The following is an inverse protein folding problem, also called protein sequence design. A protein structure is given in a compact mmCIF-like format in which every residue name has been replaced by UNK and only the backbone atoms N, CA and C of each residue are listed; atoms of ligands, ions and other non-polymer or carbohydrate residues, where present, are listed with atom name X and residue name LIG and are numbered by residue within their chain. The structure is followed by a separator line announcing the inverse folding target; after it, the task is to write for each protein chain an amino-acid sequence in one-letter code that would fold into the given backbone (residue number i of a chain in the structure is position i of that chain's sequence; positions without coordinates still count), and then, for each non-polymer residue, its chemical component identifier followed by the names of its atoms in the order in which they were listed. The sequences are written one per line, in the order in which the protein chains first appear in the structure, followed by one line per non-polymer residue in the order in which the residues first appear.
data_IF_611948787897
#
_entry.id   IF_611948787897
#
_cell.length_a   1.000
_cell.length_b   1.000
_cell.length_c   1.000
_cell.angle_alpha   90.00
_cell.angle_beta   90.00
_cell.angle_gamma   90.00
#
_symmetry.space_group_name_H-M   'P 1'
#
loop_
_entity.id
_entity.type
_entity.pdbx_description
1 polymer ?
#
# COMPACT_ATOMS: atom_id res chain seq x y z
N UNK A 1 -17.84 15.30 -3.81
CA UNK A 1 -17.15 15.13 -2.62
C UNK A 1 -16.07 16.36 -2.05
N UNK A 2 -15.22 17.10 -3.28
CA UNK A 2 -14.32 18.37 -2.40
C UNK A 2 -15.21 19.42 -1.89
N UNK A 3 -16.17 19.37 -2.04
CA UNK A 3 -16.64 20.30 -1.34
C UNK A 3 -16.80 20.02 0.16
N UNK A 4 -17.09 18.93 0.01
CA UNK A 4 -17.42 18.17 1.76
C UNK A 4 -16.00 18.02 2.42
N UNK A 5 -15.19 18.04 1.50
CA UNK A 5 -13.88 18.04 2.60
C UNK A 5 -13.90 19.60 3.08
N UNK A 6 -13.80 20.72 2.26
CA UNK A 6 -14.27 21.54 2.53
C UNK A 6 -14.56 22.23 3.75
N UNK A 7 -15.94 21.92 3.58
CA UNK A 7 -16.78 22.32 4.65
C UNK A 7 -16.63 21.44 5.94
N UNK A 8 -15.71 20.22 6.12
CA UNK A 8 -15.33 19.42 7.08
C UNK A 8 -13.86 19.74 7.71
N UNK A 9 -13.40 21.11 7.21
CA UNK A 9 -12.52 21.94 7.26
C UNK A 9 -10.85 22.08 6.94
N UNK A 10 -11.22 21.14 5.79
CA UNK A 10 -10.16 20.71 5.23
C UNK A 10 -9.43 22.26 4.17
N UNK A 11 -8.12 22.59 4.55
CA UNK A 11 -7.72 23.70 4.33
C UNK A 11 -6.77 23.50 2.66
N UNK A 12 -7.33 24.01 1.38
CA UNK A 12 -6.47 23.71 0.64
C UNK A 12 -5.61 25.06 0.33
N UNK A 13 -4.50 24.79 -0.32
CA UNK A 13 -3.66 26.44 -1.08
C UNK A 13 -4.95 27.55 -1.38
N UNK A 14 -4.51 28.59 -1.47
CA UNK A 14 -4.96 29.63 -2.36
C UNK A 14 -4.28 30.88 -2.67
N UNK A 15 -4.59 31.43 -3.88
CA UNK A 15 -4.16 32.40 -4.54
C UNK A 15 -4.42 33.58 -3.75
N UNK A 16 -3.72 35.16 -4.21
CA UNK A 16 -4.09 35.94 -3.23
C UNK A 16 -5.50 36.23 -3.87
N UNK A 17 -6.06 36.14 -4.80
CA UNK A 17 -7.01 36.78 -5.20
C UNK A 17 -8.42 35.35 -4.68
N UNK A 18 -7.95 34.68 -3.79
CA UNK A 18 -8.77 33.64 -2.50
C UNK A 18 -9.27 32.60 -3.65
N UNK A 19 -8.79 32.01 -4.95
CA UNK A 19 -8.93 31.19 -5.80
C UNK A 19 -8.09 29.99 -5.38
N UNK A 20 -8.81 29.19 -5.16
CA UNK A 20 -7.64 27.92 -5.18
C UNK A 20 -6.57 27.63 -5.71
N UNK A 21 -5.21 27.42 -5.56
CA UNK A 21 -4.08 27.44 -6.25
C UNK A 21 -3.68 25.90 -6.83
N UNK A 22 -3.97 25.70 -7.78
CA UNK A 22 -4.27 24.10 -8.72
C UNK A 22 -3.04 23.95 -9.59
N UNK A 23 -2.40 22.78 -9.12
CA UNK A 23 -1.02 22.47 -9.45
C UNK A 23 -1.33 21.35 -10.73
N UNK A 24 -0.45 20.84 -11.51
CA UNK A 24 -0.42 19.22 -12.46
C UNK A 24 0.89 19.16 -11.74
N UNK A 25 0.34 17.01 -11.63
CA UNK A 25 1.22 16.51 -11.32
C UNK A 25 1.18 15.70 -12.90
N UNK A 26 2.45 14.54 -12.51
CA UNK A 26 2.87 13.73 -14.21
C UNK A 26 1.38 12.80 -14.57
N UNK A 27 1.52 12.90 -15.70
CA UNK A 27 0.54 12.13 -16.48
C UNK A 27 -1.19 13.05 -16.21
N UNK A 28 -0.94 14.09 -15.82
CA UNK A 28 -2.04 14.91 -16.11
C UNK A 28 -2.19 16.12 -17.35
N UNK A 29 -3.27 16.17 -18.11
CA UNK A 29 -3.06 17.42 -18.94
C UNK A 29 -3.41 18.75 -18.86
N UNK A 30 -3.86 18.56 -17.42
CA UNK A 30 -3.86 20.28 -17.32
C UNK A 30 -3.78 20.62 -15.40
N UNK A 31 -4.15 21.59 -15.01
CA UNK A 31 -3.91 21.88 -13.50
C UNK A 31 -5.40 21.59 -13.12
N UNK A 32 -5.40 20.73 -11.99
CA UNK A 32 -6.69 20.38 -11.38
C UNK A 32 -6.38 19.74 -10.22
N UNK A 33 -5.38 19.73 -9.76
CA UNK A 33 -4.73 18.78 -8.32
C UNK A 33 -5.19 20.18 -7.53
N UNK A 34 -5.88 19.92 -6.48
CA UNK A 34 -6.49 20.54 -4.90
C UNK A 34 -4.66 20.51 -4.20
N UNK A 35 -4.19 21.32 -3.71
CA UNK A 35 -3.19 20.71 -2.74
C UNK A 35 -3.07 21.68 -1.26
N UNK A 36 -2.31 20.95 -0.44
CA UNK A 36 -2.06 21.60 1.21
C UNK A 36 -0.87 21.44 0.88
N UNK A 37 0.30 22.73 0.54
CA UNK A 37 1.91 22.69 0.08
C UNK A 37 2.30 20.87 -0.53
N UNK A 38 3.26 20.55 0.58
CA UNK A 38 3.46 19.14 0.22
C UNK A 38 2.75 18.05 0.84
N UNK A 39 2.43 18.29 1.73
CA UNK A 39 1.14 17.55 2.70
C UNK A 39 0.15 17.39 2.68
N UNK A 40 -1.16 17.24 1.50
CA UNK A 40 -2.15 17.47 1.33
C UNK A 40 -2.71 16.14 2.01
N UNK A 41 -2.49 14.52 1.78
CA UNK A 41 -3.11 13.71 2.50
C UNK A 41 -3.47 13.68 4.23
N UNK A 42 -1.90 14.55 4.87
CA UNK A 42 -1.94 14.48 5.83
C UNK A 42 -2.93 15.38 6.77
N UNK A 43 -3.07 16.72 6.06
CA UNK A 43 -4.20 17.98 6.24
C UNK A 43 -5.72 17.25 5.70
N UNK A 44 -5.86 16.55 4.64
CA UNK A 44 -7.04 16.16 4.47
C UNK A 44 -6.97 15.00 6.04
N UNK A 45 -7.02 14.12 6.37
CA UNK A 45 -6.43 13.02 7.59
C UNK A 45 -7.22 14.19 8.94
N UNK A 46 -6.41 14.76 8.94
CA UNK A 46 -6.59 16.14 10.26
C UNK A 46 -8.08 16.48 10.22
N UNK A 47 -8.35 16.67 8.96
CA UNK A 47 -9.96 17.36 8.72
C UNK A 47 -10.79 16.48 9.18
N UNK A 48 -10.79 15.27 8.49
CA UNK A 48 -11.37 13.83 8.75
C UNK A 48 -11.82 13.63 10.00
N UNK A 49 -10.63 13.37 10.67
CA UNK A 49 -10.40 13.03 12.40
C UNK A 49 -11.07 13.79 12.87
N UNK A 50 -10.43 15.29 12.66
CA UNK A 50 -11.13 16.21 13.77
C UNK A 50 -12.87 15.86 13.92
N UNK A 51 -13.12 15.95 12.24
CA UNK A 51 -14.81 15.88 12.01
C UNK A 51 -15.46 14.70 12.79
N UNK A 52 -14.80 13.99 12.68
CA UNK A 52 -15.30 11.98 13.15
C UNK A 52 -15.42 12.57 14.90
N UNK A 53 -14.31 12.89 15.30
CA UNK A 53 -14.41 12.71 16.59
C UNK A 53 -15.33 13.89 17.19
N UNK A 54 -16.04 14.75 16.47
CA UNK A 54 -17.17 15.50 17.08
C UNK A 54 -18.65 14.97 17.03
N UNK A 55 -18.59 13.36 16.42
CA UNK A 55 -19.93 12.75 16.55
C UNK A 55 -19.81 11.76 17.95
N UNK A 56 -21.07 11.65 18.69
CA UNK A 56 -20.82 11.06 20.00
C UNK A 56 -21.43 9.47 19.27
N UNK A 57 -22.09 9.04 18.45
CA UNK A 57 -22.03 8.14 17.78
C UNK A 57 -21.36 7.17 17.28
N UNK A 58 -19.76 7.52 17.45
CA UNK A 58 -18.91 7.32 16.87
C UNK A 58 -17.99 7.06 17.77
N UNK A 59 -17.64 5.53 18.08
CA UNK A 59 -16.52 4.96 19.04
C UNK A 59 -15.29 4.56 18.14
N UNK A 60 -14.51 4.82 18.98
CA UNK A 60 -12.69 4.73 18.65
C UNK A 60 -12.10 4.11 19.12
N UNK A 61 -11.77 2.32 18.51
CA UNK A 61 -11.13 1.71 19.23
C UNK A 61 -9.57 1.51 18.90
N UNK A 62 -8.90 2.44 19.48
CA UNK A 62 -7.12 2.19 19.22
C UNK A 62 -6.44 1.16 20.04
N UNK A 63 -5.22 0.63 19.78
CA UNK A 63 -4.51 -0.26 20.06
C UNK A 63 -5.65 -1.48 20.04
N UNK A 64 -6.61 -1.86 18.72
CA UNK A 64 -7.22 -3.06 18.72
C UNK A 64 -6.43 -3.58 17.04
N UNK A 65 -6.34 -4.89 16.77
CA UNK A 65 -5.58 -5.31 15.60
C UNK A 65 -6.90 -6.11 14.98
N UNK A 66 -7.46 -5.82 13.75
CA UNK A 66 -8.75 -7.02 13.43
C UNK A 66 -7.58 -8.29 12.38
N UNK A 67 -7.75 -9.38 13.32
CA UNK A 67 -7.23 -10.46 12.82
C UNK A 67 -8.02 -11.24 11.92
N UNK A 68 -9.41 -11.55 11.81
CA UNK A 68 -9.97 -12.52 10.99
C UNK A 68 -11.43 -11.82 10.36
N UNK A 69 -12.04 -11.88 9.64
CA UNK A 69 -13.32 -11.87 9.30
C UNK A 69 -14.16 -12.71 9.69
N UNK A 70 -15.30 -12.34 10.53
CA UNK A 70 -16.33 -13.65 10.23
C UNK A 70 -17.62 -13.91 10.15
N UNK A 71 -17.39 -15.01 9.01
CA UNK A 71 -18.37 -15.60 8.08
C UNK A 71 -19.08 -16.56 8.57
N UNK A 72 -20.28 -17.37 7.63
CA UNK A 72 -20.80 -18.62 7.78
C UNK A 72 -19.74 -19.83 8.20
N UNK A 73 -18.16 -19.86 7.87
CA UNK A 73 -17.51 -20.83 8.19
C UNK A 73 -17.59 -21.21 9.48
N UNK A 74 -17.43 -19.80 10.27
CA UNK A 74 -17.21 -19.48 12.07
C UNK A 74 -18.46 -20.27 12.99
N UNK A 75 -19.52 -20.34 11.70
CA UNK A 75 -20.84 -21.24 11.99
C UNK A 75 -20.80 -22.92 11.62
N UNK A 76 -20.12 -22.69 11.26
CA UNK A 76 -19.99 -24.58 11.17
C UNK A 76 -20.01 -24.89 9.58
N UNK A 77 -20.39 -23.77 8.63
CA UNK A 77 -20.67 -24.25 7.02
C UNK A 77 -19.58 -24.19 6.19
N UNK A 78 -19.30 -24.66 5.83
CA UNK A 78 -18.56 -25.31 4.41
C UNK A 78 -18.16 -23.71 3.26
N UNK A 79 -17.53 -23.05 3.58
CA UNK A 79 -17.20 -21.44 2.77
C UNK A 79 -16.03 -22.22 1.95
N UNK A 80 -16.58 -21.58 0.86
CA UNK A 80 -15.87 -21.94 -0.88
C UNK A 80 -15.82 -21.10 -1.53
N UNK A 81 -14.91 -20.63 -2.63
CA UNK A 81 -14.90 -19.55 -3.05
C UNK A 81 -16.03 -19.28 -4.47
N UNK A 82 -16.82 -20.36 -4.52
CA UNK A 82 -18.10 -20.71 -5.19
C UNK A 82 -19.41 -20.43 -4.16
N UNK A 83 -19.24 -20.88 -3.15
CA UNK A 83 -20.11 -20.77 -2.35
C UNK A 83 -21.15 -19.18 -2.97
N UNK A 84 -22.16 -19.26 -2.98
CA UNK A 84 -23.06 -17.97 -3.10
C UNK A 84 -23.59 -17.93 -1.88
N UNK A 85 -23.84 -16.55 -2.16
CA UNK A 85 -24.72 -15.42 -0.58
C UNK A 85 -23.68 -15.43 0.61
N UNK A 86 -22.86 -15.59 0.40
CA UNK A 86 -21.66 -15.68 1.62
C UNK A 86 -21.63 -14.24 2.31
N UNK A 87 -21.91 -14.22 3.77
CA UNK A 87 -21.86 -12.91 4.74
C UNK A 87 -20.83 -12.73 5.41
N UNK A 88 -20.79 -11.48 5.96
CA UNK A 88 -20.00 -10.94 6.89
C UNK A 88 -20.90 -10.69 8.18
N UNK A 89 -20.88 -11.00 9.18
CA UNK A 89 -21.08 -10.82 10.38
C UNK A 89 -20.15 -9.65 11.49
N UNK A 90 -18.88 -9.97 11.42
CA UNK A 90 -17.84 -8.71 11.75
C UNK A 90 -16.54 -8.70 11.76
N UNK A 91 -15.81 -8.98 12.77
CA UNK A 91 -14.59 -9.13 13.31
C UNK A 91 -13.64 -9.54 14.21
N UNK A 92 -13.22 -10.94 14.21
CA UNK A 92 -12.20 -11.33 15.66
C UNK A 92 -10.83 -9.90 15.19
N UNK A 93 -11.09 -9.32 16.91
CA UNK A 93 -10.26 -8.16 17.08
C UNK A 93 -9.17 -8.71 18.41
N UNK A 94 -8.35 -8.39 18.15
CA UNK A 94 -7.17 -8.49 19.41
C UNK A 94 -7.26 -6.90 20.23
N UNK A 95 -7.45 -7.19 21.39
CA UNK A 95 -7.13 -5.90 22.16
C UNK A 95 -6.20 -6.10 22.85
N UNK A 96 -4.64 -5.07 22.08
CA UNK A 96 -3.45 -4.71 22.74
C UNK A 96 -3.08 -4.34 23.72
N UNK A 97 -4.38 -4.07 24.51
CA UNK A 97 -4.16 -3.57 26.30
C UNK A 97 -4.57 -4.85 27.27
N UNK A 98 -5.17 -5.73 26.54
CA UNK A 98 -5.80 -7.17 27.50
C UNK A 98 -5.06 -8.27 26.85
N UNK A 99 -4.83 -8.36 25.64
CA UNK A 99 -3.78 -9.33 25.29
C UNK A 99 -5.25 -10.57 24.38
N UNK A 100 -6.38 -10.45 24.42
CA UNK A 100 -7.30 -10.79 24.30
C UNK A 100 -7.94 -10.76 22.60
N UNK A 101 -8.37 -11.85 21.86
CA UNK A 101 -9.55 -11.47 21.24
C UNK A 101 -10.63 -11.32 21.38
N UNK A 102 -11.37 -10.07 21.01
CA UNK A 102 -12.69 -9.94 21.03
C UNK A 102 -13.72 -10.17 19.89
N UNK A 103 -14.55 -10.36 19.95
CA UNK A 103 -15.56 -10.73 18.98
C UNK A 103 -16.41 -9.25 18.88
N UNK A 104 -16.24 -8.40 17.63
CA UNK A 104 -16.94 -7.36 16.81
C UNK A 104 -17.62 -7.78 15.97
N UNK A 105 -19.14 -7.58 16.62
CA UNK A 105 -20.34 -8.00 15.33
C UNK A 105 -20.96 -6.73 14.95
N UNK A 106 -21.51 -6.39 13.40
CA UNK A 106 -21.89 -5.66 12.91
C UNK A 106 -22.58 -5.84 11.72
N UNK A 107 -23.68 -4.99 11.92
CA UNK A 107 -24.59 -5.54 10.57
C UNK A 107 -24.14 -4.96 8.86
N UNK A 108 -23.10 -4.53 9.13
CA UNK A 108 -22.42 -4.00 8.01
C UNK A 108 -21.00 -3.90 8.15
N UNK A 109 -20.20 -4.43 7.81
CA UNK A 109 -17.91 -4.28 7.71
C UNK A 109 -17.66 -3.29 6.26
N UNK A 110 -17.06 -2.50 6.83
CA UNK A 110 -16.30 -1.93 5.96
C UNK A 110 -14.82 -2.16 5.64
N UNK A 111 -13.83 -2.41 4.92
CA UNK A 111 -12.34 -2.65 5.09
C UNK A 111 -12.18 -1.00 4.67
N UNK A 112 -11.05 -0.41 5.38
CA UNK A 112 -9.85 0.53 4.93
C UNK A 112 -8.99 0.35 5.12
N UNK A 113 -8.00 -0.63 5.01
CA UNK A 113 -6.92 -0.81 5.69
C UNK A 113 -5.48 -0.72 5.05
N UNK A 114 -5.50 0.03 3.74
CA UNK A 114 -4.78 1.14 3.16
C UNK A 114 -3.86 -0.82 2.14
N UNK A 115 -2.84 -0.10 2.08
CA UNK A 115 -1.58 -1.23 1.33
C UNK A 115 -1.05 -2.31 1.85
N UNK A 116 0.10 -2.36 0.91
CA UNK A 116 0.75 -3.64 1.13
C UNK A 116 1.97 -3.38 1.30
N UNK A 117 3.09 -2.10 1.61
CA UNK A 117 4.31 -1.73 1.05
C UNK A 117 5.13 -2.23 1.79
N UNK A 118 4.90 -3.03 3.11
CA UNK A 118 5.55 -3.78 3.93
C UNK A 118 6.17 -5.66 3.56
N UNK A 119 5.37 -5.96 2.40
CA UNK A 119 6.17 -7.13 1.80
C UNK A 119 7.16 -6.88 0.94
N UNK A 120 7.77 -5.14 0.62
CA UNK A 120 8.98 -4.87 -0.10
C UNK A 120 9.76 -4.21 1.26
N UNK A 121 11.59 -4.55 1.22
CA UNK A 121 11.94 -4.21 1.73
C UNK A 121 12.33 -2.16 1.67
N UNK A 122 11.91 -1.67 0.30
CA UNK A 122 11.78 -0.66 0.05
C UNK A 122 10.47 -0.05 -0.13
N UNK A 123 9.93 0.90 0.95
CA UNK A 123 8.46 1.54 0.72
C UNK A 123 8.44 2.71 1.65
N UNK A 124 7.33 3.51 0.62
CA UNK A 124 6.94 5.12 0.97
C UNK A 124 5.76 4.78 2.02
N UNK A 125 5.03 3.51 2.56
CA UNK A 125 4.10 3.37 3.46
C UNK A 125 4.72 2.88 4.61
N UNK A 126 3.54 3.55 5.24
CA UNK A 126 3.66 3.12 6.55
C UNK A 126 4.03 1.82 6.95
N UNK A 127 4.49 1.82 8.49
CA UNK A 127 4.47 -0.14 8.83
C UNK A 127 3.32 -0.96 9.17
N UNK A 128 2.09 0.24 8.86
CA UNK A 128 0.52 -0.97 9.05
C UNK A 128 0.85 -1.01 7.90
N UNK A 129 1.25 -1.25 6.85
CA UNK A 129 0.63 -1.40 5.65
C UNK A 129 1.09 -2.59 4.97
N UNK A 130 0.52 -3.95 5.72
CA UNK A 130 0.90 -5.33 5.90
C UNK A 130 -0.19 -5.54 5.07
N UNK A 131 -1.27 -5.52 4.22
CA UNK A 131 -2.46 -5.97 3.40
C UNK A 131 -3.70 -6.42 4.26
N UNK A 132 -3.61 -6.30 5.45
CA UNK A 132 -4.19 -6.98 6.24
C UNK A 132 -5.81 -7.05 5.95
N UNK A 133 -7.08 -6.02 5.22
CA UNK A 133 -8.06 -6.65 4.80
C UNK A 133 -7.91 -7.06 3.45
N UNK A 134 -7.32 -7.00 2.28
CA UNK A 134 -6.87 -8.03 1.10
C UNK A 134 -6.73 -9.40 1.79
N UNK A 135 -5.73 -9.80 2.65
CA UNK A 135 -5.53 -11.22 3.19
C UNK A 135 -6.67 -11.75 4.58
N UNK A 136 -7.48 -10.72 4.78
CA UNK A 136 -8.46 -11.17 5.58
C UNK A 136 -9.55 -11.57 4.71
N UNK A 137 -10.27 -10.84 3.68
CA UNK A 137 -10.92 -10.54 2.74
C UNK A 137 -10.58 -12.32 1.48
N UNK A 138 -9.19 -12.19 1.58
CA UNK A 138 -8.86 -13.54 0.90
C UNK A 138 -8.84 -14.95 1.67
N UNK A 139 -9.03 -14.95 2.75
CA UNK A 139 -9.34 -16.06 3.99
C UNK A 139 -10.77 -16.33 3.69
N UNK A 140 -11.46 -15.43 3.60
CA UNK A 140 -13.15 -15.18 3.91
C UNK A 140 -13.62 -15.58 2.34
N UNK A 141 -13.06 -15.72 1.42
CA UNK A 141 -13.36 -16.44 0.07
C UNK A 141 -13.62 -14.91 -0.96
N UNK A 142 -12.99 -13.72 -0.46
CA UNK A 142 -13.55 -12.63 -1.40
C UNK A 142 -12.67 -12.48 -2.69
N UNK A 143 -12.91 -11.76 -3.73
CA UNK A 143 -12.66 -12.24 -5.07
C UNK A 143 -11.46 -10.92 -4.62
N UNK A 144 -10.36 -11.08 -5.37
CA UNK A 144 -9.18 -10.53 -5.33
C UNK A 144 -8.60 -10.32 -6.72
N UNK A 145 -7.66 -9.08 -7.61
CA UNK A 145 -8.13 -9.07 -8.93
C UNK A 145 -6.62 -7.70 -8.96
N UNK A 146 -5.82 -7.54 -9.69
CA UNK A 146 -4.94 -6.89 -10.14
C UNK A 146 -3.59 -6.69 -9.43
N UNK A 147 -3.23 -7.73 -8.15
CA UNK A 147 -1.92 -8.17 -7.21
C UNK A 147 -1.15 -7.48 -7.94
N UNK A 148 -0.62 -8.18 -9.11
CA UNK A 148 0.84 -7.67 -9.95
C UNK A 148 1.09 -6.06 -10.70
N UNK A 149 -0.05 -5.60 -10.40
CA UNK A 149 0.03 -3.67 -10.40
C UNK A 149 0.51 -3.14 -9.50
N UNK A 150 1.74 -3.41 -9.05
CA UNK A 150 2.49 -2.63 -7.89
C UNK A 150 3.25 -1.39 -8.54
N UNK A 151 2.65 -0.22 -8.17
CA UNK A 151 3.30 0.79 -8.64
C UNK A 151 4.63 1.25 -7.38
N UNK A 152 5.94 1.34 -8.23
CA UNK A 152 7.02 1.92 -7.46
C UNK A 152 7.49 3.55 -7.49
N UNK A 153 7.64 4.42 -6.70
CA UNK A 153 8.54 5.20 -6.75
C UNK A 153 9.71 5.57 -7.21
N UNK A 154 9.99 5.95 -8.35
CA UNK A 154 11.68 6.09 -8.60
C UNK A 154 12.72 6.47 -7.56
N UNK A 155 12.31 7.66 -7.07
CA UNK A 155 13.12 8.23 -6.23
C UNK A 155 12.46 8.39 -4.73
N UNK A 156 12.96 6.82 -3.81
CA UNK A 156 13.00 7.30 -2.55
C UNK A 156 14.28 7.56 -1.94
N UNK A 157 14.56 8.15 -1.07
CA UNK A 157 15.91 7.95 -0.07
C UNK A 157 16.43 6.86 0.33
N UNK A 158 17.61 6.45 -0.02
CA UNK A 158 18.28 5.17 0.31
C UNK A 158 18.84 5.21 1.95
N UNK A 159 18.30 4.83 2.52
CA UNK A 159 18.70 4.87 4.08
C UNK A 159 18.21 3.60 5.18
N UNK A 160 19.31 2.68 4.99
CA UNK A 160 18.75 1.65 5.33
C UNK A 160 18.26 1.37 6.75
N UNK A 161 17.48 0.49 6.55
CA UNK A 161 17.02 0.17 8.14
C UNK A 161 15.94 1.47 8.92
N UNK A 162 15.58 2.13 8.08
CA UNK A 162 14.73 3.36 8.41
C UNK A 162 13.44 2.88 7.24
N UNK A 163 12.30 2.47 7.32
CA UNK A 163 10.98 2.51 7.30
C UNK A 163 9.75 3.38 8.09
N UNK A 164 8.82 4.21 7.25
CA UNK A 164 8.83 4.21 5.59
C UNK A 164 9.94 4.58 4.87
N UNK A 165 10.90 4.57 4.16
CA UNK A 165 11.55 5.51 3.01
C UNK A 165 11.33 6.67 2.64
N UNK A 166 12.06 8.07 3.20
CA UNK A 166 12.11 9.02 3.06
C UNK A 166 10.90 9.46 1.14
N UNK A 167 10.33 9.96 0.64
CA UNK A 167 9.96 10.46 -0.81
C UNK A 167 10.75 11.46 -1.23
N UNK A 168 11.83 11.48 -2.12
CA UNK A 168 12.33 12.25 -2.72
C UNK A 168 11.30 12.68 -4.00
N UNK A 169 10.52 13.60 -3.58
CA UNK A 169 9.57 14.10 -4.95
C UNK A 169 9.91 14.33 -6.26
N UNK A 170 9.06 14.11 -7.60
CA UNK A 170 9.31 14.38 -8.75
C UNK A 170 9.69 15.25 -9.26
N UNK A 171 9.01 16.66 -8.84
CA UNK A 171 9.27 17.79 -8.53
C UNK A 171 11.08 17.94 -8.91
N UNK A 172 11.70 17.29 -7.72
CA UNK A 172 13.24 17.69 -7.42
C UNK A 172 13.77 17.34 -9.24
N UNK A 173 13.19 16.22 -9.62
CA UNK A 173 13.82 15.78 -10.96
C UNK A 173 13.15 16.93 -12.51
N UNK A 174 11.57 16.97 -11.97
CA UNK A 174 11.32 18.43 -12.64
C UNK A 174 12.14 19.60 -12.60
N UNK A 175 12.57 19.94 -11.66
CA UNK A 175 13.57 21.07 -11.17
C UNK A 175 15.33 20.64 -12.17
N UNK A 176 15.20 19.80 -12.27
CA UNK A 176 16.70 19.33 -12.75
C UNK A 176 17.85 18.42 -12.18
N UNK A 177 17.02 17.47 -11.53
CA UNK A 177 17.77 16.83 -10.66
C UNK A 177 18.08 15.17 -11.90
N UNK A 178 19.23 15.00 -12.07
CA UNK A 178 19.77 14.05 -13.16
C UNK A 178 20.63 13.03 -11.95
N UNK A 179 19.52 11.55 -12.69
CA UNK A 179 19.74 10.16 -11.95
C UNK A 179 21.33 10.01 -12.73
N UNK A 180 21.87 9.18 -12.01
CA UNK A 180 23.54 8.59 -11.79
C UNK A 180 24.17 7.55 -11.61
N UNK A 181 24.91 6.89 -11.73
CA UNK A 181 25.17 5.66 -11.52
C UNK A 181 26.05 5.82 -10.02
N UNK A 182 26.82 4.95 -9.81
CA UNK A 182 27.60 4.97 -8.76
C UNK A 182 29.14 5.53 -9.48
N UNK A 183 29.82 5.69 -10.82
CA UNK A 183 30.30 5.83 -11.23
C UNK A 183 30.29 7.64 -11.58
N UNK A 184 29.11 8.04 -11.08
CA UNK A 184 28.91 9.28 -11.91
C UNK A 184 28.09 9.62 -13.72
N UNK A 185 28.46 8.58 -13.78
CA UNK A 185 27.55 8.25 -14.98
C UNK A 185 26.40 8.45 -15.32
N UNK A 186 25.92 9.73 -16.26
CA UNK A 186 24.36 9.22 -16.58
C UNK A 186 23.87 7.57 -17.50
N UNK A 187 22.40 7.22 -17.13
CA UNK A 187 22.03 6.52 -18.03
C UNK A 187 20.72 6.43 -18.56
N UNK A 188 19.83 7.60 -18.13
CA UNK A 188 18.76 7.56 -18.61
C UNK A 188 18.78 7.54 -19.85
N UNK A 189 20.04 8.07 -20.93
CA UNK A 189 19.46 8.20 -22.06
C UNK A 189 19.30 6.47 -23.26
N UNK A 190 19.73 5.60 -21.99
CA UNK A 190 19.27 4.17 -22.68
C UNK A 190 18.08 4.02 -22.78
N UNK A 191 17.48 4.43 -21.98
CA UNK A 191 15.97 4.07 -22.07
C UNK A 191 15.13 4.64 -22.28
N UNK A 192 14.92 6.25 -22.18
CA UNK A 192 14.44 7.00 -22.66
C UNK A 192 14.38 8.88 -23.12
N UNK A 193 13.85 8.70 -24.48
CA UNK A 193 14.71 10.35 -24.66
C UNK A 193 14.53 11.28 -23.71
N UNK A 194 13.32 11.46 -23.04
CA UNK A 194 12.76 12.71 -22.25
C UNK A 194 13.87 12.42 -20.59
N UNK A 195 15.00 11.28 -20.77
CA UNK A 195 15.83 11.69 -19.65
C UNK A 195 15.04 11.30 -18.29
N UNK A 196 15.49 12.32 -17.50
CA UNK A 196 15.04 11.54 -15.95
C UNK A 196 13.62 12.14 -15.84
N UNK A 197 13.17 13.37 -16.74
CA UNK A 197 11.42 13.56 -16.73
C UNK A 197 10.97 12.44 -17.28
N UNK A 198 11.31 11.39 -17.49
CA UNK A 198 10.46 9.87 -18.46
C UNK A 198 9.31 9.93 -17.16
N UNK A 199 8.35 8.96 -17.79
CA UNK A 199 7.70 8.29 -16.62
C UNK A 199 7.59 7.65 -15.70
N UNK A 200 7.05 7.69 -14.01
CA UNK A 200 7.57 6.70 -13.36
C UNK A 200 7.86 5.36 -13.09
N UNK A 201 7.18 5.08 -13.91
CA UNK A 201 7.53 3.42 -14.48
C UNK A 201 8.43 3.43 -15.50
N UNK A 202 8.79 3.70 -16.31
CA UNK A 202 9.91 4.05 -16.96
C UNK A 202 11.42 4.15 -16.24
N UNK A 203 11.51 5.38 -15.47
CA UNK A 203 12.53 5.72 -14.84
C UNK A 203 12.78 4.83 -13.73
N UNK A 204 11.51 3.89 -12.72
CA UNK A 204 11.34 2.90 -12.01
C UNK A 204 12.54 1.93 -12.29
N UNK A 205 12.06 1.46 -13.57
CA UNK A 205 12.61 0.38 -14.77
C UNK A 205 14.01 0.33 -15.03
N UNK A 206 14.26 1.53 -15.14
CA UNK A 206 15.56 1.91 -15.39
C UNK A 206 16.56 1.79 -14.81
N UNK A 207 16.06 2.25 -13.47
CA UNK A 207 16.63 2.59 -11.77
C UNK A 207 17.10 1.05 -11.57
N UNK A 208 15.75 -0.02 -11.40
CA UNK A 208 15.99 -1.35 -11.18
C UNK A 208 17.06 -2.13 -12.05
N UNK A 209 17.07 -2.06 -13.18
CA UNK A 209 18.09 -2.37 -14.48
C UNK A 209 19.41 -2.38 -14.43
N UNK A 210 20.17 -0.64 -13.85
CA UNK A 210 20.99 -0.24 -13.63
C UNK A 210 21.59 -1.13 -12.55
N UNK A 211 20.60 -1.29 -11.49
CA UNK A 211 21.01 -1.62 -9.97
C UNK A 211 21.65 -3.17 -9.89
N UNK A 212 20.44 -3.49 -10.93
CA UNK A 212 20.75 -5.39 -10.97
C UNK A 212 22.28 -5.34 -11.97
N UNK A 213 22.16 -4.35 -12.95
CA UNK A 213 23.21 -4.87 -13.96
C UNK A 213 24.40 -4.43 -13.31
N UNK A 214 24.84 -3.75 -11.99
CA UNK A 214 26.00 -3.09 -11.53
C UNK A 214 25.87 -4.21 -10.31
N UNK A 215 25.43 -4.31 -9.65
CA UNK A 215 25.26 -5.37 -8.63
C UNK A 215 25.47 -4.30 -7.13
N UNK A 216 24.61 -3.21 -7.57
CA UNK A 216 24.37 -2.01 -6.65
C UNK A 216 22.87 -2.02 -6.06
N UNK A 217 22.94 -1.16 -4.79
CA UNK A 217 22.30 -1.10 -3.44
C UNK A 217 20.95 0.15 -4.23
N UNK A 218 21.94 0.66 -4.82
CA UNK A 218 21.20 2.51 -4.75
C UNK A 218 21.33 2.89 -5.99
N UNK A 219 20.94 4.02 -6.44
CA UNK A 219 21.74 5.07 -7.79
C UNK A 219 21.69 6.12 -7.22
N UNK A 220 21.96 7.41 -7.75
CA UNK A 220 22.08 8.86 -6.96
C UNK A 220 21.40 9.63 -7.76
N UNK A 221 20.74 10.84 -7.71
CA UNK A 221 20.17 11.56 -7.81
C UNK A 221 21.20 12.86 -7.66
N UNK A 222 21.72 13.48 -8.64
CA UNK A 222 22.41 14.95 -8.75
C UNK A 222 21.83 16.41 -8.77
N UNK A 223 21.71 17.02 -7.94
CA UNK A 223 21.18 17.97 -7.98
C UNK A 223 22.24 19.66 -7.89
N UNK A 224 23.62 19.22 -7.73
CA UNK A 224 24.28 20.28 -7.33
C UNK A 224 25.09 20.95 -8.24
N UNK A 225 24.28 21.02 -9.68
CA UNK A 225 23.72 22.12 -10.41
C UNK A 225 22.81 23.27 -10.27
N UNK A 226 22.08 22.55 -9.40
CA UNK A 226 21.19 23.86 -9.23
C UNK A 226 21.41 24.63 -7.93
N UNK A 227 21.34 25.89 -8.21
CA UNK A 227 21.29 26.97 -7.10
C UNK A 227 20.98 26.36 -5.41
N UNK A 228 21.99 26.69 -4.77
CA UNK A 228 21.22 26.45 -3.59
C UNK A 228 20.03 27.55 -2.61
N UNK A 229 19.86 28.36 -3.23
CA UNK A 229 19.02 28.88 -2.98
C UNK A 229 17.45 28.40 -3.66
N UNK A 230 17.87 28.34 -4.56
CA UNK A 230 16.29 27.48 -5.44
C UNK A 230 16.25 26.13 -4.65
N UNK A 231 17.07 25.57 -4.62
CA UNK A 231 16.75 23.95 -3.66
C UNK A 231 15.74 24.37 -2.64
N UNK A 232 16.54 25.43 -1.71
CA UNK A 232 15.90 25.62 -0.64
C UNK A 232 14.87 26.40 -0.57
N UNK A 233 14.46 27.19 -1.28
CA UNK A 233 12.62 28.03 -1.62
C UNK A 233 12.16 26.72 -2.21
N UNK A 234 12.12 25.76 -2.93
CA UNK A 234 11.50 24.80 -3.78
C UNK A 234 11.42 23.39 -2.67
N UNK A 235 12.34 22.72 -2.36
CA UNK A 235 12.67 21.57 -1.70
C UNK A 235 12.65 21.35 0.11
N UNK A 236 12.57 22.88 0.95
CA UNK A 236 12.73 22.80 1.93
C UNK A 236 12.83 21.86 2.77
N UNK A 237 11.92 20.92 3.03
CA UNK A 237 11.32 19.50 3.69
C UNK A 237 12.84 18.88 2.85
N UNK A 238 13.04 18.57 2.13
CA UNK A 238 13.77 17.49 1.26
C UNK A 238 15.04 17.66 1.91
N UNK A 239 15.52 18.62 1.54
CA UNK A 239 16.97 19.58 2.12
C UNK A 239 16.81 18.90 3.62
N UNK A 240 16.12 19.35 4.15
CA UNK A 240 16.35 19.43 5.76
C UNK A 240 16.07 18.40 6.24
N UNK A 241 15.08 17.00 5.65
CA UNK A 241 15.40 15.76 6.05
C UNK A 241 16.83 15.00 5.33
N UNK A 242 17.22 15.06 3.96
CA UNK A 242 18.46 14.54 3.40
C UNK A 242 19.76 15.04 4.19
N UNK A 243 20.03 16.27 5.22
CA UNK A 243 20.78 16.88 5.91
C UNK A 243 20.90 16.18 7.32
N UNK A 244 19.23 15.94 7.95
CA UNK A 244 19.24 15.62 9.38
C UNK A 244 19.62 14.04 9.33
N UNK A 245 19.18 13.30 8.39
CA UNK A 245 18.98 11.99 8.72
C UNK A 245 20.50 10.82 7.91
N UNK A 246 20.70 11.99 6.90
CA UNK A 246 22.04 11.57 6.51
C UNK A 246 23.35 11.91 6.39
N UNK A 247 23.38 13.43 6.86
CA UNK A 247 24.56 14.79 6.70
C UNK A 247 24.43 14.96 5.08
N UNK A 248 23.80 14.93 4.77
CA UNK A 248 23.88 15.45 2.98
C UNK A 248 23.26 16.54 2.51
N UNK A 249 24.65 17.84 2.48
CA UNK A 249 23.96 18.97 1.74
C UNK A 249 24.00 18.54 0.13
N UNK A 250 22.56 18.24 -0.38
CA UNK A 250 22.31 18.01 -1.49
C UNK A 250 22.39 19.45 -2.71
N UNK A 251 22.94 20.42 -2.12
CA UNK A 251 23.70 21.47 -3.22
C UNK A 251 25.00 21.01 -3.28
N UNK A 252 25.66 19.99 -2.31
CA UNK A 252 26.97 19.92 -2.79
C UNK A 252 27.48 18.26 -2.89
N UNK A 253 26.27 17.20 -2.77
CA UNK A 253 26.57 15.98 -2.87
C UNK A 253 25.15 15.34 -3.28
N UNK A 254 25.49 14.55 -3.93
CA UNK A 254 24.55 13.56 -4.53
C UNK A 254 24.03 12.96 -3.91
N UNK A 255 21.99 12.61 -3.67
CA UNK A 255 21.39 12.08 -3.06
C UNK A 255 21.14 10.41 -3.53
N UNK A 256 21.53 9.50 -2.61
CA UNK A 256 21.15 8.16 -2.32
C UNK A 256 19.75 8.02 -2.92
N UNK A 257 19.36 7.07 -4.20
CA UNK A 257 18.05 6.92 -4.39
C UNK A 257 17.80 5.46 -4.64
N UNK A 258 16.69 5.12 -4.55
CA UNK A 258 15.80 3.94 -4.79
C UNK A 258 14.68 3.70 -4.95
N UNK A 259 14.23 3.13 -6.15
CA UNK A 259 12.80 2.67 -6.28
C UNK A 259 11.82 2.04 -5.25
N UNK A 260 11.02 2.47 -4.39
CA UNK A 260 10.30 1.87 -3.77
C UNK A 260 9.20 1.93 -3.85
N UNK A 261 8.31 1.09 -3.26
CA UNK A 261 6.71 0.10 -3.10
C UNK A 261 5.82 1.79 -3.31
N UNK A 262 5.29 2.11 -3.52
CA UNK A 262 4.23 3.00 -3.63
C UNK A 262 3.02 2.88 -3.63
N UNK A 263 2.77 2.07 -4.06
CA UNK A 263 0.37 2.11 -4.43
C UNK A 263 0.57 0.71 -4.84
N UNK A 264 -0.32 -0.03 -4.62
CA UNK A 264 -1.18 -1.57 -5.04
C UNK A 264 -2.71 -0.55 -5.85
N UNK A 265 -2.60 -1.14 -7.49
CA UNK A 265 -3.82 -0.75 -8.27
C UNK A 265 -4.51 -1.84 -8.28
N UNK A 266 -4.16 -2.81 -7.50
CA UNK A 266 -5.13 -4.48 -7.24
C UNK A 266 -5.94 -4.20 -5.67
N UNK A 267 -6.46 -5.64 -5.51
CA UNK A 267 -7.21 -5.75 -3.89
C UNK A 267 -8.35 -5.88 -4.28
N UNK A 268 -9.28 -5.66 -3.30
CA UNK A 268 -10.37 -6.39 -3.16
C UNK A 268 -11.50 -6.02 -4.13
N UNK A 269 -12.20 -6.60 -5.14
CA UNK A 269 -12.52 -6.34 -6.26
C UNK A 269 -14.23 -5.93 -5.29
N UNK A 270 -14.34 -4.83 -5.72
CA UNK A 270 -15.66 -4.25 -5.80
C UNK A 270 -16.10 -3.60 -6.75
N UNK A 271 -18.10 -3.52 -6.46
CA UNK A 271 -18.49 -2.89 -7.11
C UNK A 271 -18.64 -1.18 -7.10
N UNK A 272 -19.69 -0.48 -8.11
CA UNK A 272 -19.60 0.76 -8.28
C UNK A 272 -20.06 1.87 -6.49
N UNK A 273 -20.65 0.84 -5.68
CA UNK A 273 -21.25 0.91 -4.35
C UNK A 273 -20.32 0.73 -3.81
N UNK A 274 -19.23 -0.07 -3.71
CA UNK A 274 -18.05 -0.49 -2.69
C UNK A 274 -18.03 -2.01 -2.36
N UNK A 275 -19.17 -2.69 -3.36
CA UNK A 275 -19.84 -4.13 -1.99
C UNK A 275 -18.78 -5.19 -2.69
N UNK A 276 -18.05 -6.00 -1.93
CA UNK A 276 -17.58 -7.11 -2.00
C UNK A 276 -18.47 -8.01 -2.81
N UNK A 277 -17.74 -9.77 -2.93
CA UNK A 277 -18.64 -10.77 -3.10
C UNK A 277 -18.98 -10.93 -2.13
N UNK A 278 -18.83 -11.03 -0.87
CA UNK A 278 -19.49 -11.08 0.21
C UNK A 278 -20.55 -10.05 1.01
N UNK A 279 -21.42 -11.01 1.20
CA UNK A 279 -22.65 -9.75 1.24
C UNK A 279 -22.38 -8.75 2.80
N UNK A 280 -22.94 -7.62 3.03
CA UNK A 280 -22.73 -6.97 4.03
C UNK A 280 -20.63 -6.67 4.16
N UNK A 281 -19.88 -6.99 3.69
CA UNK A 281 -19.01 -6.26 3.20
C UNK A 281 -18.61 -5.62 1.94
N UNK A 282 -18.12 -4.25 2.47
CA UNK A 282 -17.42 -3.60 1.48
C UNK A 282 -16.10 -2.92 2.00
N UNK A 283 -15.38 -2.48 0.73
CA UNK A 283 -13.79 -2.19 0.43
C UNK A 283 -14.06 -0.96 -0.31
N UNK A 284 -12.93 -0.14 0.52
CA UNK A 284 -12.93 1.45 0.23
C UNK A 284 -11.42 1.79 0.30
N UNK A 285 -10.90 2.61 -1.10
CA UNK A 285 -9.15 2.75 -0.82
C UNK A 285 -8.51 1.71 -1.03
N UNK A 286 -7.03 1.90 -0.53
CA UNK A 286 -6.37 1.14 -1.58
C UNK A 286 -5.94 -0.21 -1.54
N UNK A 287 -6.56 -0.92 -0.11
CA UNK A 287 -7.01 -2.23 -0.36
C UNK A 287 -8.06 -2.59 -1.26
N UNK A 288 -9.12 -2.04 -1.98
CA UNK A 288 -10.33 -2.02 -3.06
C UNK A 288 -9.54 -2.27 -4.42
N UNK A 289 -10.16 -2.96 -5.38
CA UNK A 289 -10.01 -2.98 -6.85
C UNK A 289 -11.35 -2.42 -7.47
N UNK A 290 -11.31 -1.57 -7.59
CA UNK A 290 -12.32 -0.25 -8.06
C UNK A 290 -12.11 -0.59 -9.61
N UNK A 291 -11.16 -1.35 -10.17
CA UNK A 291 -10.75 -0.73 -11.97
C UNK A 291 -10.13 0.82 -12.25
N UNK A 292 -10.75 1.54 -11.78
CA UNK A 292 -9.68 3.37 -11.86
C UNK A 292 -8.89 3.26 -12.16
N UNK A 293 -8.07 2.56 -11.37
CA UNK A 293 -6.22 3.00 -11.85
C UNK A 293 -6.07 1.83 -13.08
N UNK A 294 -6.64 1.10 -13.41
CA UNK A 294 -6.01 -0.03 -14.51
C UNK A 294 -5.00 -0.75 -14.12
N UNK A 295 -4.03 -0.41 -15.07
CA UNK A 295 -2.74 -1.27 -14.69
C UNK A 295 -1.71 -0.56 -14.51
N UNK A 296 -1.72 1.12 -14.29
CA UNK A 296 -1.40 1.95 -13.49
C UNK A 296 -1.87 3.15 -12.90
N UNK A 297 -1.42 3.83 -11.55
CA UNK A 297 -2.65 4.86 -11.02
C UNK A 297 -1.97 6.05 -11.39
N UNK A 298 -2.27 6.91 -12.49
CA UNK A 298 -2.36 8.35 -12.07
C UNK A 298 -2.24 8.82 -10.67
N UNK A 299 -1.49 10.23 -10.91
CA UNK A 299 -0.83 10.04 -9.27
C UNK A 299 -2.56 11.67 -8.88
N UNK A 300 -2.41 11.24 -7.52
CA UNK A 300 -3.81 12.05 -6.61
C UNK A 300 -4.49 11.57 -6.90
N UNK A 301 -5.39 10.28 -7.68
CA UNK A 301 -6.45 10.23 -7.73
C UNK A 301 -6.43 9.28 -7.10
N UNK A 302 -5.67 8.42 -5.74
CA UNK A 302 -6.46 7.42 -4.75
C UNK A 302 -6.82 8.09 -3.81
N UNK A 303 -6.33 9.31 -3.85
CA UNK A 303 -7.58 10.11 -2.03
C UNK A 303 -8.85 10.57 -2.53
N UNK A 304 -8.95 10.93 -4.19
CA UNK A 304 -10.40 11.47 -4.81
C UNK A 304 -11.07 9.72 -4.69
N UNK A 305 -10.64 8.58 -5.18
CA UNK A 305 -11.02 7.34 -5.55
C UNK A 305 -11.29 6.97 -3.66
N UNK A 306 -10.92 6.88 -2.90
CA UNK A 306 -11.19 6.44 -1.49
C UNK A 306 -12.20 7.50 -1.02
N UNK A 307 -12.39 8.59 -1.22
CA UNK A 307 -13.55 9.75 -0.27
C UNK A 307 -14.75 9.39 -1.07
N UNK A 308 -14.70 8.93 -2.79
CA UNK A 308 -15.86 8.70 -3.71
C UNK A 308 -16.40 7.17 -2.96
N UNK A 309 -15.78 6.56 -2.90
CA UNK A 309 -16.47 4.73 -2.81
C UNK A 309 -16.46 4.67 -1.09
N UNK A 310 -15.94 5.34 -0.60
CA UNK A 310 -16.09 5.31 0.94
C UNK A 310 -17.50 5.73 1.14
N UNK A 311 -18.07 7.18 0.32
CA UNK A 311 -19.56 7.60 0.37
C UNK A 311 -20.46 7.21 -0.45
N UNK A 312 -20.04 5.85 -1.69
CA UNK A 312 -20.83 5.24 -1.91
C UNK A 312 -21.42 4.12 -0.73
N UNK A 313 -20.19 3.80 -0.57
CA UNK A 313 -20.35 2.38 0.66
C UNK A 313 -21.51 3.13 1.69
N UNK A 314 -21.16 3.80 1.93
CA UNK A 314 -22.16 4.59 2.83
C UNK A 314 -23.99 4.66 2.57
N UNK A 315 -24.04 5.37 1.07
CA UNK A 315 -25.16 5.58 0.95
C UNK A 315 -25.68 3.89 0.40
N UNK A 316 -25.30 2.97 0.05
CA UNK A 316 -25.47 1.75 0.30
C UNK A 316 -25.66 0.39 0.89
N UNK A 317 -25.05 0.86 2.21
CA UNK A 317 -24.95 0.06 3.71
C UNK A 317 -26.29 0.82 4.28
N UNK A 318 -26.81 2.14 4.24
CA UNK A 318 -28.21 2.84 4.65
C UNK A 318 -29.17 1.80 4.00
N UNK A 319 -29.30 2.03 2.68
CA UNK A 319 -30.34 1.42 1.94
C UNK A 319 -30.14 -0.57 2.64
N UNK A 320 -29.24 -1.12 2.39
CA UNK A 320 -28.94 -2.43 3.05
C UNK A 320 -29.07 -2.82 4.37
N UNK A 321 -29.46 -1.52 5.31
CA UNK A 321 -29.13 -1.88 6.93
C UNK A 321 -29.93 -2.71 7.51
N UNK A 322 -31.40 -2.91 7.43
CA UNK A 322 -32.40 -3.57 7.68
C UNK A 322 -32.60 -5.11 7.20
N UNK A 323 -31.69 -5.52 6.41
CA UNK A 323 -31.98 -6.88 5.38
C UNK A 323 -31.16 -7.76 6.15
N UNK A 324 -30.02 -7.49 6.92
CA UNK A 324 -29.10 -8.58 7.64
C UNK A 324 -29.46 -8.78 9.20
N UNK A 325 -29.97 -10.16 9.09
CA UNK A 325 -30.45 -10.92 10.29
C UNK A 325 -28.77 -11.52 11.19
N UNK A 326 -28.70 -11.16 12.26
CA UNK A 326 -27.72 -11.23 12.95
C UNK A 326 -27.85 -12.77 13.81
N UNK A 327 -26.88 -13.52 13.77
CA UNK A 327 -26.79 -15.16 13.98
C UNK A 327 -26.80 -15.05 15.31
N UNK A 328 -27.36 -15.43 16.18
CA UNK A 328 -27.19 -15.62 17.58
C UNK A 328 -26.12 -17.03 18.70
N UNK A 329 -25.90 -17.28 17.89
CA UNK A 329 -24.64 -18.17 17.95
C UNK A 329 -23.12 -18.17 16.85
N UNK A 330 -22.86 -16.88 16.96
CA UNK A 330 -21.32 -16.67 16.75
C UNK A 330 -20.68 -16.81 17.78
N UNK A 331 -19.68 -18.01 17.91
CA UNK A 331 -18.14 -18.78 18.49
C UNK A 331 -17.36 -17.29 18.99
N UNK A 332 -16.92 -17.04 20.10
CA UNK A 332 -16.11 -16.56 20.37
C UNK A 332 -14.32 -17.16 19.90
N UNK A 333 -13.35 -15.75 20.18
CA UNK A 333 -12.26 -16.67 19.66
C UNK A 333 -11.90 -17.59 20.28
N UNK A 334 -11.30 -18.86 20.14
CA UNK A 334 -10.96 -20.20 20.27
C UNK A 334 -9.41 -20.16 20.36
N UNK A 335 -9.03 -19.97 21.40
CA UNK A 335 -7.19 -20.22 21.54
C UNK A 335 -6.83 -21.22 22.51
N UNK A 336 -7.43 -22.20 22.65
CA UNK A 336 -7.84 -23.49 23.40
C UNK A 336 -6.48 -24.08 22.94
N UNK A 337 -5.19 -24.35 23.81
CA UNK A 337 -4.18 -25.58 23.03
C UNK A 337 -2.89 -24.47 22.81
N UNK A 338 -3.15 -23.16 22.71
CA UNK A 338 -2.10 -22.41 21.98
C UNK A 338 -1.41 -21.72 23.23
N UNK A 339 0.16 -21.48 23.09
CA UNK A 339 1.06 -21.19 23.95
C UNK A 339 1.64 -20.02 23.73
N UNK A 340 1.90 -18.73 24.88
CA UNK A 340 3.10 -18.10 24.15
C UNK A 340 3.93 -18.10 23.11
N UNK A 341 4.17 -17.51 22.32
CA UNK A 341 5.03 -17.56 21.23
C UNK A 341 6.74 -17.47 22.37
N UNK A 342 7.58 -18.75 22.02
CA UNK A 342 8.80 -18.62 22.54
C UNK A 342 9.71 -18.02 21.91
N UNK A 343 9.84 -17.73 20.56
CA UNK A 343 10.36 -17.56 19.30
C UNK A 343 10.11 -16.98 18.72
N UNK A 344 9.70 -15.33 19.32
CA UNK A 344 9.16 -14.50 18.48
C UNK A 344 10.31 -14.14 17.17
N UNK A 345 11.73 -13.87 17.66
CA UNK A 345 12.97 -14.11 16.57
C UNK A 345 12.39 -14.47 15.48
N UNK A 346 11.97 -15.52 15.25
CA UNK A 346 11.71 -16.37 13.97
C UNK A 346 10.59 -15.93 12.89
N UNK A 347 9.05 -14.81 13.87
CA UNK A 347 8.60 -13.88 12.73
C UNK A 347 9.28 -12.72 12.18
N UNK A 348 10.18 -12.47 13.12
CA UNK A 348 11.27 -11.25 12.38
C UNK A 348 11.93 -11.67 11.35
N UNK A 349 12.19 -12.51 11.19
CA UNK A 349 13.22 -13.22 10.56
C UNK A 349 12.75 -13.61 8.93
N UNK A 350 11.97 -14.47 9.28
CA UNK A 350 11.00 -14.93 8.03
C UNK A 350 9.95 -13.62 7.38
N UNK A 351 9.78 -12.79 8.31
CA UNK A 351 9.53 -11.19 7.61
C UNK A 351 10.52 -10.45 7.07
N UNK A 352 11.75 -10.43 7.03
CA UNK A 352 12.75 -9.92 6.49
C UNK A 352 13.10 -10.71 5.47
N UNK A 353 12.84 -12.09 5.05
CA UNK A 353 12.98 -13.10 4.01
C UNK A 353 12.21 -12.69 2.96
N UNK A 354 10.79 -12.54 3.19
CA UNK A 354 9.10 -12.13 2.81
C UNK A 354 9.59 -10.80 1.72
N UNK A 355 10.42 -10.11 2.76
CA UNK A 355 10.74 -8.98 2.14
C UNK A 355 11.51 -9.28 0.91
N UNK A 356 12.73 -9.61 1.20
CA UNK A 356 13.85 -10.08 0.29
C UNK A 356 13.10 -10.74 -1.08
N UNK A 357 12.89 -12.11 -0.92
CA UNK A 357 12.63 -12.28 -1.72
C UNK A 357 11.18 -11.25 -2.64
N UNK A 358 10.16 -11.08 -1.85
CA UNK A 358 9.17 -9.74 -3.05
C UNK A 358 10.36 -8.68 -3.59
N UNK A 359 11.25 -7.81 -2.86
CA UNK A 359 11.93 -6.97 -3.47
C UNK A 359 12.95 -7.72 -4.86
N UNK A 360 13.44 -8.78 -5.08
CA UNK A 360 14.84 -9.20 -6.11
C UNK A 360 14.05 -10.13 -6.54
N UNK A 361 13.04 -10.93 -6.36
CA UNK A 361 12.22 -11.78 -7.50
C UNK A 361 10.68 -11.27 -7.89
N UNK A 362 9.78 -10.47 -7.53
CA UNK A 362 8.68 -9.76 -7.12
C UNK A 362 9.01 -8.27 -7.83
N UNK A 363 9.90 -7.60 -8.01
CA UNK A 363 9.75 -6.74 -7.86
C UNK A 363 9.08 -5.81 -9.18
N UNK A 364 9.81 -4.87 -9.62
CA UNK A 364 9.92 -4.07 -11.28
C UNK A 364 9.68 -4.50 -12.31
N UNK A 365 11.57 -5.21 -12.11
CA UNK A 365 11.67 -6.09 -13.51
C UNK A 365 11.69 -7.92 -13.30
N UNK A 366 10.98 -8.03 -14.19
CA UNK A 366 10.48 -9.62 -13.39
C UNK A 366 10.88 -11.03 -14.70
N UNK A 367 11.03 -12.05 -14.28
CA UNK A 367 11.00 -13.43 -15.36
C UNK A 367 10.34 -14.24 -14.49
N UNK A 368 9.52 -15.19 -15.61
CA UNK A 368 9.18 -16.24 -15.37
C UNK A 368 9.73 -17.48 -14.21
N UNK A 369 11.42 -17.42 -14.32
CA UNK A 369 12.27 -18.16 -13.73
C UNK A 369 12.48 -17.48 -12.24
N UNK A 370 12.52 -16.18 -12.22
CA UNK A 370 12.38 -15.31 -10.49
C UNK A 370 11.01 -15.86 -10.06
N UNK A 371 9.64 -15.66 -10.91
CA UNK A 371 8.62 -15.42 -10.16
C UNK A 371 8.19 -16.78 -9.31
N UNK A 372 8.88 -18.26 -10.32
CA UNK A 372 8.88 -19.27 -9.47
C UNK A 372 9.40 -19.77 -8.90
N UNK A 373 10.82 -18.91 -8.43
CA UNK A 373 11.39 -18.94 -7.36
C UNK A 373 10.99 -18.41 -6.13
N UNK A 374 10.76 -17.42 -6.07
CA UNK A 374 10.01 -16.89 -5.34
C UNK A 374 8.74 -17.20 -4.72
N UNK A 375 7.42 -18.04 -5.82
CA UNK A 375 6.71 -18.99 -5.11
C UNK A 375 7.52 -20.19 -4.46
N UNK A 376 8.25 -20.98 -4.73
CA UNK A 376 8.76 -22.36 -4.01
C UNK A 376 9.20 -21.92 -2.75
N UNK A 377 10.11 -20.50 -2.63
CA UNK A 377 10.73 -19.86 -1.23
C UNK A 377 9.20 -19.54 -0.49
N UNK A 378 7.92 -18.88 -1.05
CA UNK A 378 7.25 -18.26 -0.24
C UNK A 378 6.25 -19.55 0.62
N UNK A 379 6.43 -20.64 -0.10
CA UNK A 379 5.54 -21.97 0.11
C UNK A 379 6.43 -22.30 1.46
N UNK A 380 7.69 -22.54 1.44
CA UNK A 380 8.37 -22.94 2.75
C UNK A 380 7.76 -21.72 4.06
N UNK A 381 8.36 -20.97 3.95
CA UNK A 381 7.28 -19.71 4.70
C UNK A 381 6.06 -19.75 5.27
N UNK A 382 5.34 -20.29 4.41
CA UNK A 382 4.16 -20.06 5.09
C UNK A 382 3.40 -21.09 5.65
N UNK A 383 4.64 -22.49 5.11
CA UNK A 383 4.54 -24.05 5.98
C UNK A 383 4.98 -23.43 7.40
N UNK A 384 6.27 -23.23 7.68
CA UNK A 384 6.88 -22.90 8.81
C UNK A 384 5.71 -21.87 9.87
N UNK A 385 5.15 -20.73 8.61
CA UNK A 385 4.48 -19.71 9.49
C UNK A 385 2.96 -20.17 10.25
N UNK A 386 2.37 -21.24 9.52
CA UNK A 386 1.41 -22.05 9.72
C UNK A 386 1.05 -22.99 10.61
N UNK A 387 2.06 -23.47 10.95
CA UNK A 387 2.89 -24.16 11.88
C UNK A 387 2.79 -23.23 13.70
N UNK A 388 3.75 -22.16 13.48
CA UNK A 388 3.50 -21.37 14.38
C UNK A 388 2.59 -20.94 14.72
N UNK A 389 1.77 -20.10 14.04
CA UNK A 389 0.24 -19.23 13.99
C UNK A 389 -0.62 -20.57 14.94
N UNK A 390 -0.95 -21.72 14.09
CA UNK A 390 -1.51 -22.63 14.67
C UNK A 390 -1.42 -23.04 16.25
N UNK A 391 0.08 -23.00 16.76
CA UNK A 391 0.20 -23.38 18.68
C UNK A 391 0.57 -21.86 19.31
N UNK A 392 0.30 -20.87 18.75
CA UNK A 392 0.54 -19.39 19.24
C UNK A 392 -0.38 -18.90 19.81
N UNK A 393 -0.71 -18.52 20.94
CA UNK A 393 -1.56 -17.03 21.31
C UNK A 393 -1.22 -15.98 19.79
N UNK A 394 -2.17 -15.00 19.49
CA UNK A 394 -2.13 -14.44 18.66
C UNK A 394 -1.44 -12.78 18.98
N UNK A 395 -0.41 -12.79 18.12
CA UNK A 395 0.32 -11.45 18.35
C UNK A 395 -0.17 -10.55 17.37
N UNK A 396 0.00 -9.73 17.21
CA UNK A 396 0.33 -8.08 15.96
C UNK A 396 1.21 -8.98 15.11
N UNK A 397 2.78 -8.95 15.15
CA UNK A 397 3.59 -9.62 14.27
C UNK A 397 3.20 -11.03 14.00
N UNK A 398 2.75 -11.73 14.32
CA UNK A 398 2.10 -12.98 14.05
C UNK A 398 1.13 -13.16 12.88
N UNK A 399 0.22 -12.00 13.23
CA UNK A 399 -0.63 -11.77 12.07
C UNK A 399 -0.65 -10.95 10.76
N UNK A 400 0.47 -10.02 11.50
CA UNK A 400 0.65 -8.97 10.12
C UNK A 400 1.46 -10.19 9.28
N UNK A 401 2.41 -11.04 9.69
CA UNK A 401 3.69 -11.80 8.75
C UNK A 401 2.55 -12.62 8.10
N UNK A 402 1.44 -13.52 8.81
CA UNK A 402 0.29 -13.96 7.88
C UNK A 402 -0.28 -13.39 6.80
N UNK A 403 -0.37 -12.17 7.01
CA UNK A 403 -0.98 -11.09 5.86
C UNK A 403 -0.57 -11.11 4.93
N UNK A 404 1.01 -10.61 5.27
CA UNK A 404 1.80 -10.36 3.98
C UNK A 404 2.02 -11.67 3.50
N UNK A 405 2.33 -12.66 4.09
CA UNK A 405 2.15 -14.18 3.06
C UNK A 405 1.38 -14.19 2.31
N UNK A 406 0.05 -13.91 2.70
CA UNK A 406 -1.12 -14.29 2.12
C UNK A 406 -1.33 -13.30 0.72
N UNK A 407 -0.74 -11.90 0.89
CA UNK A 407 -0.56 -10.54 -0.20
C UNK A 407 0.28 -11.21 -1.17
N UNK A 408 1.59 -11.68 -0.93
CA UNK A 408 2.64 -11.75 -1.44
C UNK A 408 2.48 -13.47 -2.29
N UNK A 409 1.84 -14.44 -2.00
CA UNK A 409 1.35 -15.44 -2.78
C UNK A 409 0.19 -14.73 -4.02
N UNK A 410 -0.59 -13.88 -3.57
CA UNK A 410 -1.43 -13.40 -4.59
C UNK A 410 -1.10 -12.41 -5.27
N UNK A 411 0.13 -11.91 -5.17
CA UNK A 411 1.11 -10.72 -6.29
C UNK A 411 1.69 -11.62 -7.09
N UNK A 412 2.34 -12.79 -6.70
CA UNK A 412 3.24 -14.10 -7.13
C UNK A 412 1.99 -14.97 -8.24
N UNK A 413 1.36 -14.77 -7.69
CA UNK A 413 0.30 -15.38 -8.53
C UNK A 413 -0.85 -15.28 -9.73
N UNK A 414 -0.88 -14.16 -9.42
CA UNK A 414 -1.60 -12.81 -10.81
C UNK A 414 0.07 -12.73 -11.69
N UNK A 415 0.95 -11.98 -10.86
CA UNK A 415 1.98 -11.79 -12.11
C UNK A 415 2.42 -13.00 -12.67
N UNK A 416 2.20 -14.30 -12.45
CA UNK A 416 2.45 -15.81 -13.13
C UNK A 416 1.52 -15.70 -14.09
N UNK A 417 0.36 -15.20 -13.63
CA UNK A 417 -0.76 -15.70 -14.47
C UNK A 417 -0.64 -14.56 -15.81
N UNK A 418 -0.38 -13.29 -15.52
CA UNK A 418 -0.67 -12.20 -16.31
C UNK A 418 0.67 -12.46 -17.58
N UNK A 419 -0.07 -12.65 -19.05
CA UNK A 419 0.76 -13.08 -20.17
C UNK A 419 1.27 -11.79 -20.82
N UNK A 420 0.61 -10.20 -20.59
CA UNK A 420 1.29 -9.71 -21.12
C UNK A 420 1.86 -8.21 -20.36
N UNK A 421 2.87 -7.65 -21.18
CA UNK A 421 3.12 -6.53 -20.81
C UNK A 421 2.02 -5.55 -20.73
N UNK A 422 1.61 -4.96 -19.45
CA UNK A 422 1.08 -4.01 -19.52
C UNK A 422 1.30 -2.99 -18.37
N UNK A 423 1.17 -1.47 -17.96
CA UNK A 423 1.51 -1.16 -17.34
C UNK A 423 2.47 -1.22 -16.16
N UNK A 424 2.34 -1.35 -15.03
CA UNK A 424 3.36 -1.83 -13.77
C UNK A 424 3.95 -3.08 -14.01
N UNK A 425 3.02 -4.10 -14.69
CA UNK A 425 3.24 -5.72 -15.37
C UNK A 425 4.52 -5.61 -16.21
N UNK A 426 5.70 -5.80 -15.82
CA UNK A 426 7.27 -5.87 -16.68
C UNK A 426 7.80 -7.52 -16.82
N UNK A 427 7.81 -8.01 -17.69
CA UNK A 427 8.21 -9.56 -16.87
C UNK A 427 9.24 -9.27 -18.89
N UNK A 428 10.58 -9.65 -18.37
CA UNK A 428 11.35 -10.06 -19.69
C UNK A 428 11.30 -11.34 -20.98
N UNK A 429 10.59 -12.15 -19.90
CA UNK A 429 10.06 -13.59 -20.94
C UNK A 429 9.17 -13.34 -21.63
N UNK A 430 8.54 -12.08 -21.62
CA UNK A 430 6.75 -11.62 -22.51
C UNK A 430 7.80 -11.11 -23.56
N UNK A 431 8.88 -10.70 -24.04
CA UNK A 431 9.28 -9.46 -24.91
C UNK A 431 9.60 -10.07 -25.62
N UNK A 432 8.90 -10.30 -27.21
CA UNK A 432 9.04 -11.06 -28.26
C UNK A 432 9.66 -10.46 -29.50
#
# INVERSE_FOLDING_TARGET
RLKELIDYGTDFDRRADGSFDLVKEGGHSDKRILHYKDSTGNEIERALVAKVKSFASVDFFTHYFAVDLITQHHLGEKVTKDTPNKKCFGAYVLNLKTQKVETFLGKTTMLATGGIGQVYQSTTNPKIATGDGIAMAYRAKGFVQGMEFIQFHPTALYNPGKKPSFLISEAVRGHGGILKNQDGSTFMEKYDARLSLAPRDIVARAIDSEMKRQGTVHVFLDTRHIPKEEILQHFPMIYAHCLKELGIDMSEEMIPVVPAQHYLCGGIIVDEFSRTNIQHLYAAGECSHTGLHGANRLASNSLLEAIVYAHRAFEKSVEEFGTQGMPSNIPDWNDEGTRNPEELVLVTEMAKELESIMSNYVGIVRTDRRLKRAYDRLELIYIEHEELYKQSKITVPLCELRNMINVAYLIIKHARAQRENKGLHYNLDLIS
#
